data_IF_964321053625
#
_entry.id   IF_964321053625
#
_cell.length_a   1.000
_cell.length_b   1.000
_cell.length_c   1.000
_cell.angle_alpha   90.00
_cell.angle_beta   90.00
_cell.angle_gamma   90.00
#
_symmetry.space_group_name_H-M   'P 1'
#
loop_
_entity.id
_entity.type
_entity.pdbx_description
1 polymer ?
#
# COMPACT_ATOMS: atom_id res chain seq x y z
N UNK A 1 35.89 48.28 -7.61
CA UNK A 1 35.67 47.27 -7.68
C UNK A 1 36.05 45.76 -6.62
N UNK A 2 35.20 46.43 -5.85
CA UNK A 2 35.56 46.03 -4.30
C UNK A 2 34.30 46.14 -3.02
N UNK A 3 33.06 46.14 -3.51
CA UNK A 3 31.45 46.91 -2.76
C UNK A 3 30.72 45.15 -3.03
N UNK A 4 31.12 44.25 -3.54
CA UNK A 4 30.27 43.17 -3.81
C UNK A 4 30.39 42.22 -2.35
N UNK A 5 31.98 42.30 -2.08
CA UNK A 5 32.08 41.07 -1.15
C UNK A 5 31.47 40.46 -0.36
N UNK A 6 30.40 41.99 0.75
CA UNK A 6 30.11 41.71 1.80
C UNK A 6 28.46 40.83 1.53
N UNK A 7 28.00 41.17 0.27
CA UNK A 7 26.73 40.35 -0.09
C UNK A 7 27.19 38.83 -0.58
N UNK A 8 27.93 38.36 -0.61
CA UNK A 8 28.36 36.86 -1.35
C UNK A 8 27.85 36.24 -0.27
N UNK A 9 27.95 35.68 0.57
CA UNK A 9 27.42 34.83 1.76
C UNK A 9 26.20 34.79 1.82
N UNK A 10 25.43 35.71 1.69
CA UNK A 10 23.81 36.46 1.67
C UNK A 10 23.41 35.54 0.31
N UNK A 11 23.89 35.60 -1.13
CA UNK A 11 23.89 35.09 -2.18
C UNK A 11 24.01 33.63 -2.29
N UNK A 12 24.96 32.96 -1.68
CA UNK A 12 25.43 31.51 -1.50
C UNK A 12 23.97 30.97 -0.68
N UNK A 13 23.76 31.47 0.73
CA UNK A 13 22.58 31.40 1.50
C UNK A 13 21.27 31.03 0.39
N UNK A 14 20.99 32.41 0.09
CA UNK A 14 19.80 32.14 -0.72
C UNK A 14 19.46 31.17 -1.58
N UNK A 15 20.61 30.63 -2.78
CA UNK A 15 20.79 29.77 -3.51
C UNK A 15 21.03 28.63 -3.03
N UNK A 16 21.19 28.49 -2.23
CA UNK A 16 21.25 26.96 -1.03
C UNK A 16 19.99 26.48 -0.73
N UNK A 17 19.54 27.89 -0.51
CA UNK A 17 17.89 27.80 0.11
C UNK A 17 16.64 27.52 -1.14
N UNK A 18 17.19 27.90 -1.87
CA UNK A 18 15.78 27.73 -2.98
C UNK A 18 16.44 26.49 -3.98
N UNK A 19 17.51 25.68 -3.59
CA UNK A 19 18.03 24.54 -4.22
C UNK A 19 17.52 23.40 -3.53
N UNK A 20 17.18 23.65 -2.27
CA UNK A 20 16.83 23.02 -1.00
C UNK A 20 15.28 22.57 -1.31
N UNK A 21 15.01 24.38 -1.88
CA UNK A 21 13.44 23.85 -1.46
C UNK A 21 12.77 23.37 -2.80
N UNK A 22 13.28 23.76 -4.11
CA UNK A 22 13.16 22.92 -5.33
C UNK A 22 13.53 21.40 -5.53
N UNK A 23 14.59 20.93 -4.40
CA UNK A 23 14.50 19.41 -4.30
C UNK A 23 13.35 18.48 -3.25
N UNK A 24 12.99 19.36 -2.29
CA UNK A 24 11.82 19.26 -2.08
C UNK A 24 10.73 19.46 -2.19
N UNK A 25 10.30 20.46 -3.39
CA UNK A 25 9.10 20.51 -4.38
C UNK A 25 8.94 19.29 -5.44
N UNK A 26 10.24 18.93 -5.88
CA UNK A 26 10.19 17.70 -6.82
C UNK A 26 10.26 16.23 -6.13
N UNK A 27 10.91 16.33 -5.27
CA UNK A 27 10.48 14.58 -4.13
C UNK A 27 9.04 14.74 -4.12
N UNK A 28 8.43 15.62 -2.98
CA UNK A 28 7.21 15.62 -3.13
C UNK A 28 5.73 15.73 -4.22
N UNK A 29 6.59 16.07 -5.58
CA UNK A 29 5.86 16.36 -6.76
C UNK A 29 6.05 14.51 -7.18
N UNK A 30 7.13 14.25 -7.22
CA UNK A 30 7.51 12.56 -7.26
C UNK A 30 6.59 11.64 -6.61
N UNK A 31 6.60 12.02 -5.57
CA UNK A 31 5.43 10.88 -4.29
C UNK A 31 3.78 10.91 -4.55
N UNK A 32 3.91 12.69 -5.15
CA UNK A 32 2.36 12.89 -5.38
C UNK A 32 2.18 11.91 -6.58
N UNK A 33 2.85 11.86 -7.55
CA UNK A 33 2.45 11.71 -9.27
C UNK A 33 2.57 10.25 -9.13
N UNK A 34 3.12 9.41 -7.80
CA UNK A 34 3.02 7.69 -7.46
C UNK A 34 1.59 7.15 -7.32
N UNK A 35 0.49 7.79 -6.34
CA UNK A 35 -0.35 8.03 -6.26
C UNK A 35 -1.45 8.32 -6.60
N UNK A 36 -2.61 7.64 -7.49
CA UNK A 36 -3.71 7.87 -8.03
C UNK A 36 -5.05 7.60 -7.59
N UNK A 37 -5.74 8.19 -7.60
CA UNK A 37 -7.03 8.07 -6.61
C UNK A 37 -8.00 7.81 -8.12
N UNK A 38 -8.45 6.29 -7.93
CA UNK A 38 -9.42 5.47 -9.02
C UNK A 38 -10.86 5.77 -8.36
N UNK A 39 -12.23 6.19 -8.49
CA UNK A 39 -13.51 5.96 -8.28
C UNK A 39 -14.11 4.77 -8.42
N UNK A 40 -13.08 3.64 -9.12
CA UNK A 40 -13.61 2.34 -8.65
C UNK A 40 -12.50 1.42 -8.97
N UNK A 41 -11.93 -0.18 -8.50
CA UNK A 41 -11.27 -0.92 -8.32
C UNK A 41 -10.83 -0.89 -9.64
N UNK A 42 -10.88 -0.45 -10.80
CA UNK A 42 -10.58 -0.67 -12.46
C UNK A 42 -9.24 0.16 -12.20
N UNK A 43 -8.25 -0.01 -12.98
CA UNK A 43 -6.72 0.15 -13.19
C UNK A 43 -6.42 -0.02 -14.61
N UNK A 44 -7.37 0.73 -15.86
CA UNK A 44 -6.76 0.54 -16.79
C UNK A 44 -4.79 0.95 -17.49
N UNK A 45 -4.00 1.95 -16.51
CA UNK A 45 -2.94 1.71 -16.68
C UNK A 45 -1.90 0.83 -16.17
N UNK A 46 -2.60 -0.11 -15.09
CA UNK A 46 -2.24 -1.66 -14.60
C UNK A 46 -2.57 -2.38 -15.39
N UNK A 47 -3.53 -2.62 -16.60
CA UNK A 47 -3.81 -3.66 -16.92
C UNK A 47 -4.74 -4.77 -16.59
N UNK A 48 -5.86 -4.13 -15.53
CA UNK A 48 -6.39 -5.38 -14.56
C UNK A 48 -6.94 -4.80 -13.77
N UNK A 49 -8.45 -5.08 -13.30
CA UNK A 49 -9.36 -4.63 -12.02
C UNK A 49 -9.38 -5.77 -11.23
N UNK A 50 -9.67 -5.46 -9.81
CA UNK A 50 -10.15 -6.13 -8.42
C UNK A 50 -11.56 -6.50 -9.07
N UNK A 51 -12.48 -7.24 -9.07
CA UNK A 51 -13.73 -7.72 -9.67
C UNK A 51 -13.86 -8.18 -8.24
N UNK A 52 -13.65 -9.22 -7.30
CA UNK A 52 -14.43 -9.66 -6.54
C UNK A 52 -13.79 -9.23 -4.92
N UNK A 53 -14.50 -9.15 -4.10
CA UNK A 53 -14.27 -8.43 -2.81
C UNK A 53 -15.16 -9.61 -2.10
N UNK A 54 -14.83 -9.06 -0.34
CA UNK A 54 -15.83 -9.90 0.56
C UNK A 54 -17.12 -8.65 0.62
N UNK A 55 -18.08 -9.18 0.56
CA UNK A 55 -19.55 -8.77 0.57
C UNK A 55 -19.65 -8.97 2.31
N UNK A 56 -19.17 -7.86 3.58
CA UNK A 56 -19.51 -7.91 4.79
C UNK A 56 -20.16 -6.22 5.05
N UNK A 57 -21.39 -6.73 5.74
CA UNK A 57 -22.06 -5.39 5.97
C UNK A 57 -21.40 -4.63 6.98
N UNK A 58 -20.00 -5.07 7.62
CA UNK A 58 -19.15 -4.70 8.86
C UNK A 58 -18.34 -3.88 7.84
N UNK A 59 -17.63 -3.78 6.57
CA UNK A 59 -16.93 -4.05 5.85
C UNK A 59 -17.04 -2.59 4.27
N UNK A 60 -16.31 -1.51 4.58
CA UNK A 60 -16.85 0.00 3.85
C UNK A 60 -15.14 -0.11 2.82
N UNK A 61 -15.05 -0.40 1.79
CA UNK A 61 -14.18 0.13 0.87
C UNK A 61 -14.44 1.68 0.84
N UNK A 62 -13.59 2.47 1.27
CA UNK A 62 -13.09 3.59 1.17
C UNK A 62 -12.91 4.62 -0.01
N UNK A 63 -11.48 3.64 -0.48
CA UNK A 63 -10.73 4.88 -1.33
C UNK A 63 -10.14 3.44 -2.36
N UNK A 64 -9.69 3.78 -4.02
CA UNK A 64 -8.76 2.86 -4.39
C UNK A 64 -7.92 3.72 -4.95
N UNK A 65 -6.59 3.06 -5.18
CA UNK A 65 -5.44 3.68 -5.60
C UNK A 65 -4.90 2.92 -6.59
N UNK A 66 -4.13 3.71 -7.20
CA UNK A 66 -2.94 2.93 -8.17
C UNK A 66 -1.52 3.40 -7.59
N UNK A 67 -0.73 2.72 -7.30
CA UNK A 67 0.56 3.31 -7.10
C UNK A 67 1.81 2.82 -8.09
N UNK A 68 2.39 3.63 -8.21
CA UNK A 68 3.53 3.84 -9.38
C UNK A 68 3.11 3.01 -10.95
N UNK A 69 1.77 2.95 -10.88
CA UNK A 69 0.86 2.78 -12.43
C UNK A 69 0.93 1.08 -12.33
N UNK A 70 1.34 0.02 -11.13
CA UNK A 70 1.22 -1.18 -11.07
C UNK A 70 0.66 -1.97 -10.10
N UNK A 71 0.49 -0.86 -8.83
CA UNK A 71 0.15 -2.04 -7.69
C UNK A 71 -1.47 -1.56 -7.34
N UNK A 72 -2.35 -1.78 -7.35
CA UNK A 72 -3.98 -1.26 -6.56
C UNK A 72 -3.88 -1.58 -5.29
N UNK A 73 -3.90 -0.45 -4.84
CA UNK A 73 -4.37 -0.70 -3.27
C UNK A 73 -5.83 -0.27 -2.79
N UNK A 74 -6.27 -0.82 -2.24
CA UNK A 74 -7.96 -0.88 -1.63
C UNK A 74 -7.43 -0.93 -0.36
N UNK A 75 -7.99 0.76 0.16
CA UNK A 75 -8.62 0.98 1.35
C UNK A 75 -9.83 0.42 2.01
N UNK A 76 -9.88 -0.35 3.29
CA UNK A 76 -11.06 -0.60 3.91
C UNK A 76 -11.55 0.39 5.39
N UNK A 77 -12.74 0.80 5.83
CA UNK A 77 -12.80 0.66 7.24
C UNK A 77 -14.01 -0.67 7.43
N UNK A 78 -13.60 -0.92 8.58
CA UNK A 78 -14.94 -2.25 9.28
C UNK A 78 -14.94 -1.63 10.98
N UNK A 79 -16.39 -2.04 11.45
CA UNK A 79 -16.90 -1.40 12.70
C UNK A 79 -15.84 -2.67 13.38
N UNK A 80 -15.44 -1.81 14.65
CA UNK A 80 -15.47 -0.72 15.09
C UNK A 80 -14.23 0.05 14.89
N UNK A 81 -14.11 1.02 13.82
CA UNK A 81 -12.96 1.52 13.33
C UNK A 81 -11.78 0.94 13.48
N UNK A 82 -11.71 -0.22 12.35
CA UNK A 82 -10.27 -0.55 12.08
C UNK A 82 -10.09 0.19 10.56
N UNK A 83 -9.35 0.18 10.22
CA UNK A 83 -8.30 0.80 8.71
C UNK A 83 -7.71 -0.35 8.53
N UNK A 84 -7.52 -0.75 7.05
CA UNK A 84 -6.69 -1.27 6.60
C UNK A 84 -6.90 -1.68 5.05
N UNK A 85 -5.41 -2.12 4.40
CA UNK A 85 -5.75 -2.09 2.96
C UNK A 85 -5.44 -3.24 2.49
N UNK A 86 -6.06 -3.79 1.07
CA UNK A 86 -5.48 -4.88 0.17
C UNK A 86 -4.96 -4.31 -0.75
N UNK A 87 -3.90 -4.99 -0.95
CA UNK A 87 -2.69 -4.73 -2.39
C UNK A 87 -2.74 -5.69 -2.97
N UNK A 88 -2.87 -5.43 -4.38
CA UNK A 88 -2.90 -6.43 -5.54
C UNK A 88 -1.76 -6.02 -6.81
N UNK A 89 -1.27 -7.08 -7.31
CA UNK A 89 -0.09 -6.37 -8.56
C UNK A 89 0.02 -8.06 -9.03
N UNK A 90 0.67 -7.38 -10.14
CA UNK A 90 1.04 -8.93 -11.39
C UNK A 90 2.04 -9.59 -10.27
N UNK A 91 1.81 -10.94 -10.61
CA UNK A 91 2.76 -11.89 -9.78
C UNK A 91 4.50 -11.86 -10.23
N UNK A 92 4.95 -11.72 -9.33
CA UNK A 92 6.10 -11.73 -8.97
C UNK A 92 6.36 -10.16 -8.55
N UNK A 93 5.38 -9.03 -8.15
CA UNK A 93 5.69 -7.25 -8.22
C UNK A 93 5.80 -7.43 -6.34
N UNK A 94 6.93 -6.67 -6.07
CA UNK A 94 7.41 -5.98 -4.83
C UNK A 94 5.51 -5.27 -4.18
N UNK A 95 5.09 -5.70 -3.25
CA UNK A 95 4.02 -5.22 -3.03
C UNK A 95 4.42 -4.15 -1.65
N UNK A 96 5.26 -4.01 -1.43
CA UNK A 96 5.57 -3.12 -0.19
C UNK A 96 6.05 -2.44 -1.09
N UNK A 97 6.00 -1.17 -0.78
CA UNK A 97 6.77 0.05 -0.74
C UNK A 97 7.83 0.35 -0.09
N UNK A 98 9.24 1.15 -0.73
CA UNK A 98 10.57 1.20 -0.66
C UNK A 98 10.80 2.17 0.46
N UNK A 99 9.52 3.15 0.84
CA UNK A 99 9.21 3.95 1.28
C UNK A 99 8.11 3.62 2.88
N UNK A 100 7.93 2.56 2.97
CA UNK A 100 7.11 1.59 3.88
C UNK A 100 8.07 1.27 4.81
N UNK A 101 7.80 1.62 5.96
CA UNK A 101 8.74 0.64 7.34
C UNK A 101 7.65 -0.33 6.94
N UNK A 102 8.84 -1.35 7.21
CA UNK A 102 8.75 -3.22 7.17
C UNK A 102 7.32 -3.48 8.36
N UNK A 103 6.61 -3.63 8.03
CA UNK A 103 5.49 -4.44 9.24
C UNK A 103 6.03 -5.24 10.23
N UNK A 104 6.70 -5.00 11.04
CA UNK A 104 7.43 -5.97 12.19
C UNK A 104 6.44 -6.78 12.67
N UNK A 105 7.08 -8.03 12.49
CA UNK A 105 6.43 -9.57 12.92
C UNK A 105 7.53 -10.23 13.53
N UNK A 106 6.80 -10.64 14.70
CA UNK A 106 7.89 -12.04 15.21
C UNK A 106 7.30 -13.30 15.41
N UNK A 107 6.21 -13.29 14.71
CA UNK A 107 5.02 -14.81 14.20
C UNK A 107 4.99 -14.91 13.09
N UNK A 108 5.39 -16.05 12.29
CA UNK A 108 5.11 -16.34 10.93
C UNK A 108 4.18 -17.88 11.02
N UNK A 109 3.25 -17.75 9.90
CA UNK A 109 2.62 -19.07 9.77
C UNK A 109 1.75 -19.05 8.33
N UNK A 110 2.16 -20.39 8.05
CA UNK A 110 1.79 -20.91 6.65
C UNK A 110 0.93 -21.60 6.64
N UNK A 111 -0.19 -21.39 5.72
CA UNK A 111 -1.78 -22.62 5.67
C UNK A 111 -2.31 -22.55 4.40
N UNK A 112 -2.96 -23.18 4.48
CA UNK A 112 -3.84 -23.19 3.28
C UNK A 112 -5.38 -23.22 3.28
N UNK A 113 -6.26 -21.95 2.58
CA UNK A 113 -7.07 -21.62 2.44
C UNK A 113 -7.98 -21.79 1.01
N UNK A 114 -9.11 -23.17 1.39
CA UNK A 114 -9.29 -23.43 -0.52
C UNK A 114 -8.22 -24.00 -1.36
N UNK A 115 -7.21 -24.10 -1.14
CA UNK A 115 -6.15 -24.68 -1.88
C UNK A 115 -4.63 -23.81 -2.03
N UNK A 116 -4.78 -22.49 -2.20
CA UNK A 116 -4.01 -21.55 -1.78
C UNK A 116 -3.34 -21.65 -0.68
N UNK A 117 -2.17 -21.40 -1.10
CA UNK A 117 -0.89 -21.66 0.37
C UNK A 117 -1.27 -19.68 0.55
N UNK A 118 -0.87 -19.40 1.73
CA UNK A 118 -1.74 -18.33 2.38
C UNK A 118 -0.07 -18.35 3.33
N UNK A 119 0.42 -16.92 3.65
CA UNK A 119 1.32 -16.77 4.70
C UNK A 119 1.24 -15.57 5.49
N UNK A 120 1.18 -15.72 7.00
CA UNK A 120 0.40 -14.75 7.65
C UNK A 120 1.68 -14.30 8.24
N UNK A 121 1.98 -13.29 8.51
CA UNK A 121 3.23 -12.26 9.83
C UNK A 121 2.48 -11.13 10.28
N UNK A 122 2.81 -11.39 11.36
CA UNK A 122 1.79 -10.68 12.82
C UNK A 122 2.75 -10.69 13.99
N UNK A 123 2.83 -9.39 14.69
CA UNK A 123 3.15 -9.43 15.81
C UNK A 123 1.67 -8.80 16.80
N UNK A 124 1.86 -9.90 18.29
CA UNK A 124 0.37 -9.85 18.85
C UNK A 124 0.29 -7.91 19.54
N UNK A 125 -1.49 -7.70 18.77
CA UNK A 125 -0.96 -6.13 19.21
C UNK A 125 -0.85 -5.51 18.38
N UNK A 126 -0.02 -5.74 17.32
CA UNK A 126 0.80 -5.07 15.59
C UNK A 126 -0.30 -5.42 14.55
N UNK A 127 0.40 -5.23 13.58
CA UNK A 127 0.42 -5.18 12.40
C UNK A 127 0.38 -6.40 11.92
N UNK A 128 -0.61 -6.78 11.36
CA UNK A 128 -0.66 -8.48 10.85
C UNK A 128 -0.45 -7.96 8.55
N UNK A 129 0.16 -9.01 8.08
CA UNK A 129 0.58 -8.70 7.22
C UNK A 129 0.11 -10.41 6.30
N UNK A 130 -0.76 -10.09 5.27
CA UNK A 130 -1.25 -11.80 5.13
C UNK A 130 -0.69 -11.73 3.22
N UNK A 131 -0.07 -12.66 2.81
CA UNK A 131 0.32 -12.84 1.46
C UNK A 131 -0.63 -14.17 0.70
N UNK A 132 -0.75 -14.03 -0.71
CA UNK A 132 -1.14 -15.24 -1.13
C UNK A 132 -1.34 -14.63 -2.59
N UNK A 133 -0.96 -15.95 -3.41
CA UNK A 133 -0.96 -16.17 -5.18
C UNK A 133 -2.03 -16.40 -5.73
N UNK A 134 -3.22 -15.66 -6.51
CA UNK A 134 -4.05 -16.24 -7.63
C UNK A 134 -4.11 -15.73 -8.62
N UNK A 135 -4.35 -16.25 -9.41
CA UNK A 135 -4.91 -16.15 -11.09
C UNK A 135 -3.65 -15.09 -11.59
N UNK A 136 -2.35 -15.64 -11.31
CA UNK A 136 -1.07 -14.74 -11.65
C UNK A 136 -1.19 -12.84 -11.33
N UNK A 137 -1.74 -13.07 -10.09
CA UNK A 137 -1.54 -11.86 -9.30
C UNK A 137 -1.05 -11.85 -7.59
N UNK A 138 -0.76 -11.52 -6.76
CA UNK A 138 0.08 -11.56 -5.85
C UNK A 138 -1.02 -10.55 -4.84
N UNK A 139 -1.10 -11.13 -3.82
CA UNK A 139 -2.12 -10.03 -2.98
C UNK A 139 -1.36 -9.90 -1.43
N UNK A 140 -1.56 -8.70 -0.91
CA UNK A 140 -1.20 -8.41 0.19
C UNK A 140 -2.00 -7.47 0.73
N UNK A 141 -2.57 -8.37 2.05
CA UNK A 141 -3.56 -7.71 3.01
C UNK A 141 -2.97 -7.57 4.51
N UNK A 142 -3.10 -6.04 4.85
CA UNK A 142 -2.40 -5.55 6.25
C UNK A 142 -3.81 -5.04 6.83
N UNK A 143 -3.67 -5.15 8.28
CA UNK A 143 -4.54 -5.10 9.03
C UNK A 143 -4.44 -5.14 10.43
N UNK A 144 -4.15 -4.04 11.33
CA UNK A 144 -4.25 -4.05 12.74
C UNK A 144 -4.62 -5.79 13.35
N UNK A 145 -3.42 -6.33 14.13
CA UNK A 145 -3.08 -7.10 14.31
C UNK A 145 -3.92 -7.28 15.67
N UNK A 146 -5.21 -7.96 16.50
CA UNK A 146 -5.81 -7.86 17.39
C UNK A 146 -4.81 -8.65 18.97
N UNK A 147 -5.29 -8.93 19.98
CA UNK A 147 -4.27 -9.27 21.08
C UNK A 147 -4.54 -10.72 20.58
N UNK A 148 -5.41 -11.44 20.28
CA UNK A 148 -5.57 -12.98 19.41
C UNK A 148 -4.79 -13.06 18.68
N UNK A 149 -4.25 -12.22 17.46
CA UNK A 149 -3.62 -12.57 16.45
C UNK A 149 -4.62 -12.08 15.19
N UNK A 150 -4.61 -12.39 14.06
CA UNK A 150 -5.24 -11.70 12.61
C UNK A 150 -6.53 -12.46 13.00
N UNK A 151 -7.68 -11.67 12.35
CA UNK A 151 -9.50 -12.18 12.39
C UNK A 151 -8.96 -13.28 11.49
N UNK A 152 -9.09 -14.37 11.56
CA UNK A 152 -9.37 -15.59 11.34
C UNK A 152 -10.24 -15.58 9.94
N UNK A 153 -11.29 -15.29 10.47
CA UNK A 153 -12.52 -14.93 9.22
C UNK A 153 -12.85 -14.13 8.19
N UNK A 154 -12.03 -13.36 8.90
CA UNK A 154 -11.82 -11.41 7.55
C UNK A 154 -10.88 -12.25 6.40
N UNK A 155 -9.40 -12.71 6.73
CA UNK A 155 -8.31 -13.57 6.36
C UNK A 155 -8.86 -14.45 5.65
N UNK A 156 -9.72 -15.38 5.55
CA UNK A 156 -10.25 -16.32 5.20
C UNK A 156 -11.05 -15.91 3.73
N UNK A 157 -12.10 -14.49 4.17
CA UNK A 157 -12.87 -14.08 3.09
C UNK A 157 -11.74 -13.33 1.89
N UNK A 158 -11.54 -12.57 2.51
CA UNK A 158 -10.40 -12.06 1.65
C UNK A 158 -9.84 -13.31 0.47
N UNK A 159 -8.77 -14.09 0.95
CA UNK A 159 -8.33 -15.36 0.16
C UNK A 159 -8.94 -15.63 -0.68
N UNK A 160 -11.15 -16.30 -0.35
CA UNK A 160 -11.59 -16.83 -1.21
C UNK A 160 -12.12 -15.60 -2.37
N UNK A 161 -12.27 -15.03 -1.55
CA UNK A 161 -13.38 -13.27 -2.73
C UNK A 161 -12.67 -12.57 -3.30
N UNK A 162 -11.31 -12.35 -2.63
CA UNK A 162 -10.33 -11.48 -3.82
C UNK A 162 -10.06 -11.77 -5.08
N UNK A 163 -10.56 -11.34 -6.17
CA UNK A 163 -10.22 -11.59 -7.28
C UNK A 163 -9.54 -10.29 -8.30
N UNK A 164 -8.56 -10.36 -8.91
CA UNK A 164 -8.20 -9.47 -10.17
C UNK A 164 -8.03 -10.04 -11.38
N UNK A 165 -8.51 -9.34 -12.54
CA UNK A 165 -8.76 -9.90 -13.75
C UNK A 165 -7.78 -8.84 -14.56
N UNK A 166 -7.64 -9.51 -15.50
CA UNK A 166 -6.74 -8.60 -17.27
C UNK A 166 -7.92 -8.13 -17.04
N UNK A 167 -7.79 -6.64 -18.06
CA UNK A 167 -8.75 -5.66 -18.62
C UNK A 167 -8.00 -5.64 -20.24
#
# INVERSE_FOLDING_TARGET
MTELLPFLPLVLGMALLASILLAWHCLNRAHAEDWVLHPRPSFPAAGFAVTDLPADEFLTRERCWLIRRTIAQLDFAADPGWTFWLRVGRRGQPLTLPDEPPIPHDQRQISRVDGLLVEMLYSPGGAGLVRWSRNGFDYALTFPAGEMGLPSGLTAAFVREANAEPL
#
